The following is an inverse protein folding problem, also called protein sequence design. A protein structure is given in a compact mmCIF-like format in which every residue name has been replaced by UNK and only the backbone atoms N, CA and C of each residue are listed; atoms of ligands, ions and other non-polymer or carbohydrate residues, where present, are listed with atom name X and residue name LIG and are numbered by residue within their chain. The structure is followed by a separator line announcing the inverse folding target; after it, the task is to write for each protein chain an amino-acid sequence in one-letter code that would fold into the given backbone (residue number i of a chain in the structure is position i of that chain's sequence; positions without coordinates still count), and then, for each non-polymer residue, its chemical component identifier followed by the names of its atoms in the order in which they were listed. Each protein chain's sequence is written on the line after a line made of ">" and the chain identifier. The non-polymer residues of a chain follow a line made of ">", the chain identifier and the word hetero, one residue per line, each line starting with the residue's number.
data_IF_612270413930
#
_entry.id   IF_612270413930
#
_cell.length_a   1.000
_cell.length_b   1.000
_cell.length_c   1.000
_cell.angle_alpha   90.00
_cell.angle_beta   90.00
_cell.angle_gamma   90.00
#
_symmetry.space_group_name_H-M   'P 1'
#
loop_
_entity.id
_entity.type
_entity.pdbx_description
1 polymer ?
#
# COMPACT_ATOMS: atom_id res chain seq x y z
N UNK A 1 -21.87 7.03 13.03
CA UNK A 1 -21.62 8.16 11.96
C UNK A 1 -21.86 7.83 10.30
N UNK A 2 -22.57 7.68 9.45
CA UNK A 2 -22.30 7.46 8.38
C UNK A 2 -21.36 8.31 7.63
N UNK A 3 -19.91 7.37 6.81
CA UNK A 3 -18.72 8.15 5.95
C UNK A 3 -19.32 8.82 5.12
N UNK A 4 -20.03 9.77 4.73
CA UNK A 4 -20.52 10.63 3.31
C UNK A 4 -18.97 10.23 2.41
N UNK A 5 -19.51 9.33 1.19
CA UNK A 5 -18.25 9.07 0.61
C UNK A 5 -18.57 10.51 -0.06
N UNK A 6 -17.40 10.95 -0.58
CA UNK A 6 -17.72 12.48 -0.73
C UNK A 6 -17.14 12.31 -2.07
N UNK A 7 -17.76 12.24 -3.50
CA UNK A 7 -18.05 11.99 -5.07
C UNK A 7 -17.04 13.12 -5.04
N UNK A 8 -16.64 14.10 -4.78
CA UNK A 8 -15.67 15.43 -4.99
C UNK A 8 -14.45 15.19 -4.11
N UNK A 9 -14.22 13.84 -3.68
CA UNK A 9 -12.56 14.63 -2.99
C UNK A 9 -11.70 14.52 -3.95
N UNK A 10 -10.94 15.22 -4.11
CA UNK A 10 -9.89 16.05 -5.14
C UNK A 10 -8.81 14.63 -5.06
N UNK A 11 -8.61 13.53 -4.58
CA UNK A 11 -7.62 12.74 -4.57
C UNK A 11 -8.32 11.48 -5.27
N UNK A 12 -9.90 11.46 -5.70
CA UNK A 12 -10.35 10.95 -6.42
C UNK A 12 -10.60 10.72 -7.86
N UNK A 13 -10.55 12.31 -8.19
CA UNK A 13 -10.30 12.88 -9.46
C UNK A 13 -8.81 12.37 -10.87
N UNK A 14 -9.21 12.49 -11.92
CA UNK A 14 -8.60 12.41 -12.77
C UNK A 14 -7.52 13.90 -12.94
N UNK A 15 -6.76 14.34 -12.75
CA UNK A 15 -5.64 15.26 -12.58
C UNK A 15 -4.57 15.04 -13.92
N UNK A 16 -4.45 16.03 -14.60
CA UNK A 16 -3.05 15.96 -15.45
C UNK A 16 -1.76 16.34 -14.73
N UNK A 17 -1.99 17.44 -13.50
CA UNK A 17 -1.51 17.83 -12.12
C UNK A 17 -1.64 17.47 -11.11
N UNK A 18 -1.07 16.85 -10.07
CA UNK A 18 -1.91 16.71 -8.74
C UNK A 18 -2.08 17.82 -8.23
N UNK A 19 -3.28 18.19 -7.87
CA UNK A 19 -3.78 18.99 -7.34
C UNK A 19 -3.07 19.82 -5.78
N UNK A 20 -2.46 20.27 -5.73
CA UNK A 20 -1.75 20.47 -4.37
C UNK A 20 -2.16 21.62 -3.77
N UNK A 21 -2.70 22.30 -4.33
CA UNK A 21 -3.58 23.51 -3.63
C UNK A 21 -5.01 23.50 -3.18
N UNK A 22 -5.71 22.55 -3.03
CA UNK A 22 -6.96 21.93 -2.59
C UNK A 22 -6.77 20.66 -2.10
N UNK A 23 -5.84 20.31 -1.72
CA UNK A 23 -5.77 18.05 -1.20
C UNK A 23 -5.27 18.83 0.80
N UNK A 24 -6.02 18.66 1.58
CA UNK A 24 -6.33 19.30 2.46
C UNK A 24 -6.20 17.69 3.61
N UNK A 25 -5.48 17.78 4.73
CA UNK A 25 -5.46 16.58 5.64
C UNK A 25 -7.41 16.00 5.61
N UNK A 26 -8.49 16.84 5.12
CA UNK A 26 -9.57 16.12 5.62
C UNK A 26 -9.91 15.76 4.33
N UNK A 27 -8.99 15.38 3.26
CA UNK A 27 -9.43 14.37 2.04
C UNK A 27 -8.50 13.27 2.33
N UNK A 28 -7.65 13.21 3.25
CA UNK A 28 -7.16 11.95 2.95
C UNK A 28 -7.84 10.51 3.65
N UNK A 29 -8.30 10.89 4.43
CA UNK A 29 -8.88 9.64 4.71
C UNK A 29 -10.12 9.44 4.47
N UNK A 30 -10.92 9.91 4.04
CA UNK A 30 -12.06 9.58 3.15
C UNK A 30 -11.59 9.45 1.46
N UNK A 31 -10.89 9.97 1.31
CA UNK A 31 -10.18 9.43 -0.24
C UNK A 31 -9.26 8.28 -0.30
N UNK A 32 -8.00 7.66 0.51
CA UNK A 32 -7.56 6.89 0.72
C UNK A 32 -8.62 5.74 0.19
N UNK A 33 -9.55 5.67 1.76
CA UNK A 33 -10.30 4.68 2.06
C UNK A 33 -10.96 4.37 0.56
N UNK A 34 -11.88 5.61 -0.41
CA UNK A 34 -12.51 5.04 -1.58
C UNK A 34 -11.68 4.56 -2.53
N UNK A 35 -10.45 4.78 -2.30
CA UNK A 35 -9.27 4.70 -3.54
C UNK A 35 -8.79 3.21 -3.05
N UNK A 36 -8.82 2.36 -1.79
CA UNK A 36 -8.48 1.23 -1.81
C UNK A 36 -9.67 0.28 -1.92
N UNK A 37 -10.51 1.13 -1.63
CA UNK A 37 -11.98 0.45 -2.33
C UNK A 37 -12.28 0.15 -3.83
N UNK A 38 -12.03 1.07 -4.56
CA UNK A 38 -11.88 0.80 -5.86
C UNK A 38 -10.95 -0.14 -6.78
N UNK A 39 -9.63 0.03 -5.74
CA UNK A 39 -8.76 -0.77 -5.97
C UNK A 39 -8.69 -2.32 -6.00
N UNK A 40 -9.80 -2.62 -4.59
CA UNK A 40 -9.74 -4.10 -4.71
C UNK A 40 -11.03 -4.42 -5.82
N UNK A 41 -11.35 -4.03 -6.18
CA UNK A 41 -12.89 -4.18 -6.85
C UNK A 41 -12.27 -4.57 -8.21
N UNK A 42 -11.09 -3.66 -8.87
CA UNK A 42 -10.19 -3.67 -9.97
C UNK A 42 -9.46 -4.64 -9.96
N UNK A 43 -8.55 -5.11 -8.07
CA UNK A 43 -7.84 -6.78 -8.53
C UNK A 43 -8.91 -7.60 -8.66
N UNK A 44 -9.71 -7.72 -8.10
CA UNK A 44 -10.99 -8.67 -8.31
C UNK A 44 -11.23 -9.29 -9.41
N UNK A 45 -11.28 -8.03 -10.53
CA UNK A 45 -12.12 -8.17 -11.93
C UNK A 45 -10.55 -8.54 -12.33
N UNK A 46 -9.37 -8.27 -12.35
CA UNK A 46 -8.12 -8.73 -13.01
C UNK A 46 -8.13 -9.87 -13.02
N UNK A 47 -8.05 -10.42 -11.72
CA UNK A 47 -7.98 -11.92 -10.87
C UNK A 47 -8.96 -12.94 -11.83
N UNK A 48 -9.85 -12.47 -12.08
CA UNK A 48 -11.33 -13.40 -12.58
C UNK A 48 -11.29 -13.45 -13.61
N UNK A 49 -10.50 -12.45 -14.56
CA UNK A 49 -10.46 -12.53 -16.18
C UNK A 49 -8.95 -12.37 -16.46
N UNK A 50 -7.79 -12.59 -15.58
CA UNK A 50 -6.51 -12.49 -16.28
C UNK A 50 -5.94 -13.61 -16.82
N UNK A 51 -5.21 -13.08 -18.11
CA UNK A 51 -4.67 -13.82 -19.28
C UNK A 51 -3.49 -13.83 -19.28
N UNK A 52 -2.59 -14.45 -19.58
CA UNK A 52 -0.96 -14.29 -19.66
C UNK A 52 -0.40 -13.57 -20.63
N UNK A 53 -1.02 -11.84 -21.22
CA UNK A 53 -0.91 -11.32 -22.38
C UNK A 53 -1.00 -10.17 -21.41
N UNK A 54 0.14 -8.81 -22.96
CA UNK A 54 0.01 -7.98 -21.73
C UNK A 54 -0.97 -7.21 -21.51
N UNK A 55 -1.92 -6.61 -22.84
CA UNK A 55 -3.39 -6.20 -22.65
C UNK A 55 -4.22 -6.68 -20.89
N UNK A 56 -4.28 -7.61 -20.63
CA UNK A 56 -4.83 -8.48 -19.63
C UNK A 56 -4.10 -8.92 -18.85
N UNK A 57 -3.22 -8.71 -18.35
CA UNK A 57 -2.51 -8.49 -17.22
C UNK A 57 -1.87 -7.33 -16.88
N UNK A 58 -0.75 -6.86 -17.68
CA UNK A 58 -0.11 -6.08 -17.66
C UNK A 58 -0.29 -4.34 -17.43
N UNK A 59 -0.88 -3.99 -18.50
CA UNK A 59 -1.89 -3.05 -18.52
C UNK A 59 -3.07 -2.69 -17.74
N UNK A 60 -3.29 -3.53 -17.32
CA UNK A 60 -4.54 -3.26 -15.57
C UNK A 60 -3.89 -3.40 -14.44
N UNK A 61 -2.94 -4.56 -14.45
CA UNK A 61 -2.19 -4.35 -13.26
C UNK A 61 -1.22 -2.96 -13.12
N UNK A 62 -1.09 -2.29 -14.08
CA UNK A 62 0.07 -1.19 -13.89
C UNK A 62 -1.09 0.24 -13.49
N UNK A 63 -2.61 0.20 -14.11
CA UNK A 63 -3.28 1.00 -14.00
C UNK A 63 -3.72 1.03 -12.65
N UNK A 64 -4.01 0.03 -11.63
CA UNK A 64 -3.93 -0.35 -10.23
C UNK A 64 -2.81 0.11 -9.27
N UNK A 65 -1.47 -0.49 -9.88
CA UNK A 65 -0.43 0.09 -9.22
C UNK A 65 0.10 1.82 -9.81
N UNK A 66 -0.34 2.33 -10.20
CA UNK A 66 -0.25 3.56 -10.43
C UNK A 66 -0.84 4.61 -10.17
N UNK A 67 -2.08 4.64 -10.13
CA UNK A 67 -2.88 5.41 -9.55
C UNK A 67 -3.28 5.79 -7.99
N UNK A 68 -2.76 3.92 -7.15
CA UNK A 68 -2.36 3.91 -5.70
C UNK A 68 -0.92 5.08 -5.44
N UNK A 69 -0.31 4.78 -6.72
CA UNK A 69 1.39 5.39 -6.46
C UNK A 69 1.16 7.27 -6.54
N UNK A 70 0.62 7.13 -7.90
CA UNK A 70 0.58 8.68 -7.71
C UNK A 70 -0.18 9.33 -6.46
N UNK A 71 -1.78 8.98 -6.23
CA UNK A 71 -2.34 9.29 -4.91
C UNK A 71 -1.73 9.55 -3.32
N UNK A 72 -0.71 8.27 -3.37
CA UNK A 72 -0.02 7.77 -2.41
C UNK A 72 1.22 8.99 -1.93
N UNK A 73 1.71 9.21 -3.14
CA UNK A 73 2.91 9.94 -3.69
C UNK A 73 2.56 11.78 -3.26
N UNK A 74 1.40 12.37 -3.87
CA UNK A 74 1.34 13.08 -3.57
C UNK A 74 0.72 13.47 -1.74
N UNK A 75 0.04 12.24 -1.33
CA UNK A 75 0.00 12.60 0.05
C UNK A 75 1.60 12.90 0.90
N UNK A 76 2.17 12.02 0.44
CA UNK A 76 3.68 12.23 1.22
C UNK A 76 4.78 13.33 0.93
N UNK A 77 4.08 13.55 -0.41
CA UNK A 77 4.83 15.44 -0.58
C UNK A 77 4.31 15.95 0.30
N UNK A 78 3.26 16.46 0.42
CA UNK A 78 2.55 17.45 1.37
C UNK A 78 3.28 17.05 2.70
N UNK A 79 3.16 15.58 3.18
CA UNK A 79 3.52 15.56 4.39
C UNK A 79 4.95 15.72 4.59
N UNK A 80 6.11 15.84 3.34
CA UNK A 80 7.14 15.83 3.42
C UNK A 80 7.87 18.12 3.02
N UNK A 81 6.67 18.74 2.82
CA UNK A 81 6.71 20.37 2.14
C UNK A 81 5.81 20.84 3.11
N UNK A 82 4.63 20.47 3.56
CA UNK A 82 3.91 20.87 3.79
C UNK A 82 3.10 20.33 5.15
N UNK A 83 4.21 20.05 6.35
CA UNK A 83 3.86 18.89 7.29
C UNK A 83 2.77 19.85 8.78
N UNK A 84 1.42 18.35 8.94
CA UNK A 84 1.17 19.03 9.62
C UNK A 84 0.38 18.26 11.14
N UNK A 85 0.33 18.54 11.96
CA UNK A 85 -0.33 17.07 12.88
C UNK A 85 -1.29 17.00 12.74
N UNK A 86 -2.16 17.22 12.16
CA UNK A 86 -3.75 17.41 11.20
C UNK A 86 -3.44 15.84 10.04
N UNK A 87 -2.72 16.09 9.21
CA UNK A 87 -1.98 15.54 8.25
C UNK A 87 -1.34 14.27 8.62
N UNK A 88 -0.41 14.63 9.98
CA UNK A 88 0.21 13.14 10.10
C UNK A 88 -0.66 12.27 10.37
N UNK A 89 -1.58 12.18 11.57
CA UNK A 89 -2.86 11.81 11.89
C UNK A 89 -3.84 10.98 11.13
N UNK A 90 -3.65 12.05 9.75
CA UNK A 90 -4.78 11.04 8.84
C UNK A 90 -4.09 10.04 7.96
N UNK A 91 -2.89 10.35 7.51
CA UNK A 91 -1.79 8.91 7.21
C UNK A 91 -1.48 8.15 8.17
N UNK A 92 -1.23 8.61 9.56
CA UNK A 92 -1.13 7.50 10.37
C UNK A 92 -2.23 6.40 9.89
N UNK A 93 -3.50 7.08 10.07
CA UNK A 93 -4.57 6.08 10.48
C UNK A 93 -5.05 5.24 9.09
N UNK A 94 -4.54 5.68 8.03
CA UNK A 94 -5.25 4.95 6.58
C UNK A 94 -4.03 4.06 6.44
N UNK A 95 -2.54 4.37 6.97
CA UNK A 95 -1.50 3.41 5.90
C UNK A 95 -1.53 2.14 6.53
N UNK A 96 -2.12 1.84 7.42
CA UNK A 96 -2.52 0.30 7.53
C UNK A 96 -2.80 -0.18 6.56
N UNK A 97 -3.96 0.19 6.36
CA UNK A 97 -4.75 -0.13 5.06
C UNK A 97 -3.93 -0.15 3.69
N UNK A 98 -3.43 0.69 3.26
CA UNK A 98 -3.01 0.88 2.12
C UNK A 98 -1.70 -0.23 2.29
N UNK A 99 -0.94 -0.35 3.37
CA UNK A 99 -0.29 -1.36 2.89
C UNK A 99 -0.83 -2.90 2.55
N UNK A 100 -1.69 -3.31 3.91
CA UNK A 100 -3.06 -4.62 3.72
C UNK A 100 -3.12 -4.82 2.47
N UNK A 101 -3.41 -3.58 1.35
CA UNK A 101 -3.97 -3.65 0.20
C UNK A 101 -2.70 -4.17 -0.77
N UNK A 102 -1.29 -3.50 -0.50
CA UNK A 102 0.10 -3.80 -1.31
C UNK A 102 0.22 -5.41 -0.91
N UNK A 103 0.26 -5.56 0.31
CA UNK A 103 0.37 -7.13 0.82
C UNK A 103 -0.27 -8.35 -0.10
N UNK A 104 -1.82 -7.85 -0.18
CA UNK A 104 -3.24 -8.53 -0.98
C UNK A 104 -2.08 -8.52 -2.65
N UNK A 105 -2.20 -7.53 -3.21
CA UNK A 105 -1.95 -7.57 -4.38
C UNK A 105 -0.76 -8.09 -4.52
N UNK A 106 0.11 -7.70 -3.84
CA UNK A 106 1.60 -8.56 -3.72
C UNK A 106 1.85 -10.10 -3.77
N UNK A 107 1.20 -10.37 -3.29
CA UNK A 107 0.60 -11.92 -2.94
C UNK A 107 -0.69 -12.61 -4.13
N UNK A 108 -1.14 -12.01 -4.78
CA UNK A 108 -2.05 -12.55 -5.79
C UNK A 108 -1.25 -13.45 -6.45
N UNK A 109 -1.72 -14.57 -6.28
CA UNK A 109 -1.22 -16.17 -6.85
C UNK A 109 -1.91 -15.85 -8.61
N UNK A 110 -3.15 -15.29 -9.24
CA UNK A 110 -3.55 -15.36 -10.48
C UNK A 110 -2.59 -14.24 -10.94
N UNK A 111 -2.32 -13.69 -10.64
CA UNK A 111 -1.72 -12.74 -10.97
C UNK A 111 0.21 -13.30 -11.43
N UNK A 112 0.67 -13.72 -10.47
CA UNK A 112 1.81 -14.38 -10.47
C UNK A 112 2.16 -15.60 -11.08
N UNK A 113 0.43 -16.71 -11.58
CA UNK A 113 0.91 -17.70 -12.23
C UNK A 113 0.69 -16.84 -13.78
N UNK A 114 0.09 -16.43 -14.03
CA UNK A 114 -0.12 -15.26 -15.62
C UNK A 114 1.34 -14.98 -15.59
N UNK A 115 2.30 -14.43 -14.82
CA UNK A 115 3.45 -13.80 -15.17
C UNK A 115 4.60 -14.93 -15.56
N UNK A 116 4.52 -16.30 -14.60
CA UNK A 116 5.05 -17.21 -14.99
C UNK A 116 4.76 -17.89 -15.97
N UNK A 117 3.69 -17.61 -16.51
CA UNK A 117 2.90 -18.31 -17.93
C UNK A 117 3.28 -17.65 -19.43
N UNK A 118 3.64 -16.50 -19.15
CA UNK A 118 4.38 -15.54 -20.24
C UNK A 118 5.57 -15.75 -20.00
N UNK A 119 6.84 -16.18 -19.36
CA UNK A 119 7.70 -16.50 -18.89
C UNK A 119 8.38 -18.27 -19.68
N UNK A 120 7.19 -18.48 -19.37
CA UNK A 120 7.68 -20.46 -19.75
C UNK A 120 6.72 -20.13 -21.24
N UNK A 121 6.76 -19.30 -21.36
CA UNK A 121 5.45 -19.28 -23.09
C UNK A 121 6.32 -19.38 -24.24
N UNK A 122 6.44 -19.71 -25.37
CA UNK A 122 7.03 -19.65 -26.53
C UNK A 122 7.74 -18.18 -27.09
N UNK A 123 6.31 -17.21 -26.76
CA UNK A 123 6.54 -16.02 -27.29
C UNK A 123 7.46 -15.03 -26.21
N UNK A 124 7.84 -16.05 -25.28
CA UNK A 124 9.14 -15.13 -24.50
C UNK A 124 10.63 -14.19 -24.56
N UNK A 125 11.02 -15.71 -25.95
CA UNK A 125 12.05 -14.98 -27.17
C UNK A 125 11.96 -13.70 -27.74
N UNK A 126 10.35 -13.07 -27.92
CA UNK A 126 10.20 -12.62 -28.90
C UNK A 126 9.85 -11.38 -28.02
N UNK A 127 9.75 -10.91 -26.85
CA UNK A 127 9.67 -9.84 -25.69
C UNK A 127 10.37 -9.50 -25.99
N UNK A 128 10.81 -8.31 -25.85
CA UNK A 128 11.68 -6.81 -25.67
C UNK A 128 12.36 -7.05 -24.85
N UNK A 129 13.55 -6.53 -24.49
CA UNK A 129 14.45 -6.71 -23.57
C UNK A 129 13.88 -6.09 -21.83
N UNK A 130 13.25 -5.47 -22.36
CA UNK A 130 12.32 -4.53 -21.36
C UNK A 130 10.64 -5.20 -20.59
N UNK A 131 10.42 -5.43 -21.83
CA UNK A 131 9.01 -6.22 -21.10
C UNK A 131 9.51 -7.60 -20.03
N UNK A 132 10.44 -8.35 -20.95
CA UNK A 132 11.19 -9.45 -19.88
C UNK A 132 11.51 -9.19 -18.58
N UNK A 133 12.39 -7.70 -18.40
CA UNK A 133 13.10 -7.24 -17.05
C UNK A 133 11.57 -6.95 -16.04
N UNK A 134 10.63 -6.91 -16.84
CA UNK A 134 9.51 -6.18 -16.31
C UNK A 134 8.57 -8.04 -15.33
N UNK A 135 8.57 -8.67 -16.52
CA UNK A 135 7.99 -10.01 -15.99
C UNK A 135 8.92 -10.67 -14.62
N UNK A 136 10.27 -11.02 -14.81
CA UNK A 136 10.91 -11.17 -14.12
C UNK A 136 11.18 -10.69 -12.68
N UNK A 137 10.59 -9.24 -12.63
CA UNK A 137 10.97 -8.54 -12.00
C UNK A 137 9.49 -8.34 -10.66
N UNK A 138 8.28 -8.65 -11.42
CA UNK A 138 7.25 -9.14 -10.87
C UNK A 138 7.18 -10.40 -9.95
N UNK A 139 7.25 -11.53 -11.06
CA UNK A 139 7.66 -12.96 -10.89
C UNK A 139 8.67 -12.87 -8.94
N UNK A 140 9.93 -11.75 -9.02
CA UNK A 140 10.90 -12.11 -8.07
C UNK A 140 10.01 -11.19 -6.85
N UNK A 141 9.59 -10.41 -7.04
CA UNK A 141 8.88 -9.72 -6.38
C UNK A 141 7.45 -10.26 -5.13
N UNK A 142 7.02 -10.93 -6.33
CA UNK A 142 5.94 -12.17 -5.55
C UNK A 142 6.45 -12.75 -4.52
N UNK A 143 7.87 -13.58 -5.01
CA UNK A 143 7.73 -14.50 -4.53
C UNK A 143 8.97 -13.57 -3.11
N UNK A 144 9.18 -12.80 -3.19
CA UNK A 144 9.62 -11.72 -1.85
C UNK A 144 8.65 -11.44 -0.89
N UNK A 145 7.51 -11.36 -1.47
CA UNK A 145 6.35 -10.91 -0.46
C UNK A 145 5.84 -12.05 -0.34
N UNK A 146 6.13 -13.20 -0.62
CA UNK A 146 5.42 -14.37 0.56
C UNK A 146 4.59 -15.17 -0.90
N UNK A 147 4.41 -15.44 -2.15
CA UNK A 147 3.27 -15.61 -3.14
C UNK A 147 2.85 -17.29 -2.47
N UNK A 148 4.69 -17.83 -2.85
CA UNK A 148 5.11 -19.58 -3.02
C UNK A 148 5.16 -20.09 -1.64
N UNK A 149 4.69 -18.96 -0.03
CA UNK A 149 4.63 -19.80 0.67
C UNK A 149 3.59 -20.60 1.39
N UNK A 150 3.36 -21.12 1.56
CA UNK A 150 1.53 -22.30 2.44
C UNK A 150 1.01 -21.37 3.44
N UNK A 151 0.24 -21.64 3.24
CA UNK A 151 -1.22 -21.08 4.26
C UNK A 151 -0.69 -20.25 5.46
N UNK A 152 -0.39 -21.25 6.53
CA UNK A 152 0.85 -21.27 7.90
C UNK A 152 1.64 -20.14 7.78
N UNK A 153 2.48 -20.56 6.70
CA UNK A 153 3.67 -19.88 6.95
C UNK A 153 3.61 -18.16 6.44
N UNK A 154 2.61 -17.75 5.49
CA UNK A 154 2.58 -17.10 4.70
C UNK A 154 1.34 -15.86 5.87
N UNK A 155 0.52 -16.51 6.42
CA UNK A 155 0.08 -15.85 7.68
C UNK A 155 1.24 -15.40 8.90
N UNK A 156 2.21 -15.62 8.99
CA UNK A 156 3.05 -15.69 10.07
C UNK A 156 4.29 -14.54 9.05
N UNK A 157 4.32 -14.33 7.76
CA UNK A 157 4.92 -13.79 6.94
C UNK A 157 4.18 -12.15 7.10
N UNK A 158 2.86 -12.22 6.77
CA UNK A 158 1.75 -11.13 7.00
C UNK A 158 1.70 -10.37 8.60
N UNK A 159 1.88 -11.93 9.45
CA UNK A 159 2.31 -10.82 11.02
C UNK A 159 3.45 -10.34 10.77
N UNK A 160 4.81 -10.64 10.32
CA UNK A 160 6.19 -9.89 10.71
C UNK A 160 5.99 -8.64 9.90
N UNK A 161 5.47 -8.40 8.50
CA UNK A 161 5.27 -7.66 7.71
C UNK A 161 4.54 -6.52 8.44
N UNK A 162 3.29 -6.98 9.54
CA UNK A 162 2.46 -5.83 9.98
C UNK A 162 3.35 -5.21 11.28
N UNK A 163 4.19 -5.88 11.97
CA UNK A 163 5.40 -5.08 13.17
C UNK A 163 6.30 -4.96 12.61
N UNK A 164 6.81 -5.07 11.56
CA UNK A 164 8.29 -3.88 10.90
C UNK A 164 7.49 -2.91 10.15
N UNK A 165 6.54 -2.50 10.26
CA UNK A 165 5.68 -1.89 9.67
C UNK A 165 5.15 -0.48 10.57
N UNK A 166 4.47 -1.14 11.85
CA UNK A 166 4.52 -0.66 12.98
C UNK A 166 5.85 -0.02 13.90
N UNK A 167 7.14 -0.86 13.49
CA UNK A 167 8.00 -0.53 14.32
C UNK A 167 8.50 0.61 13.09
N UNK A 168 8.85 0.89 12.42
CA UNK A 168 9.05 1.45 11.59
C UNK A 168 8.55 2.74 11.23
N UNK A 169 7.02 3.08 11.90
CA UNK A 169 5.89 4.28 11.72
C UNK A 169 6.31 4.92 13.27
N UNK A 170 6.27 3.95 14.01
CA UNK A 170 6.85 4.14 15.83
C UNK A 170 8.13 5.13 15.85
N UNK A 171 9.16 4.44 15.00
CA UNK A 171 10.37 5.48 14.70
C UNK A 171 10.51 6.14 14.11
N UNK A 172 9.36 6.69 13.16
CA UNK A 172 9.44 8.17 11.91
C UNK A 172 8.27 9.31 13.32
N UNK A 173 7.66 8.74 14.01
CA UNK A 173 6.75 9.04 15.05
C UNK A 173 7.85 9.84 15.85
N UNK A 174 9.08 9.48 16.93
CA UNK A 174 9.91 9.20 17.31
C UNK A 174 10.75 10.59 16.94
N UNK A 175 10.95 10.57 16.03
CA UNK A 175 12.23 11.21 15.12
C UNK A 175 11.75 12.56 14.67
N UNK A 176 9.73 12.54 14.33
CA UNK A 176 9.42 13.71 14.71
C UNK A 176 9.16 14.72 15.66
N UNK A 177 9.69 13.94 16.57
CA UNK A 177 9.07 14.93 17.90
C UNK A 177 10.30 15.79 18.39
N UNK A 178 9.70 17.18 18.95
CA UNK A 178 10.87 17.56 18.98
C UNK A 178 11.49 17.28 20.79
N UNK A 179 12.74 16.81 21.18
CA UNK A 179 13.68 16.16 21.84
C UNK A 179 13.20 15.90 23.53
N UNK A 180 12.18 17.05 23.94
CA UNK A 180 11.70 17.34 25.02
C UNK A 180 10.44 16.45 25.06
N UNK A 181 9.65 16.07 24.20
CA UNK A 181 8.57 15.23 23.96
C UNK A 181 8.91 13.80 23.72
N UNK A 182 9.80 13.31 23.43
CA UNK A 182 10.05 11.63 23.54
C UNK A 182 10.65 11.25 24.59
N UNK A 183 10.75 11.93 26.10
CA UNK A 183 10.71 11.23 27.05
C UNK A 183 9.31 11.28 28.22
N UNK A 184 8.33 11.87 27.55
CA UNK A 184 6.70 11.45 27.67
C UNK A 184 6.32 10.08 27.33
N UNK A 185 6.59 10.11 26.33
CA UNK A 185 5.61 9.10 25.43
C UNK A 185 6.76 7.51 26.22
N UNK A 186 7.64 7.57 26.42
CA UNK A 186 8.70 6.79 27.29
C UNK A 186 7.51 5.93 28.83
N UNK A 187 6.72 6.90 29.09
CA UNK A 187 5.65 6.29 30.75
C UNK A 187 4.85 5.96 29.91
N UNK A 188 3.93 6.37 29.13
CA UNK A 188 2.99 5.61 28.43
C UNK A 188 3.03 4.35 28.06
N UNK A 189 4.08 4.09 27.63
CA UNK A 189 4.42 2.85 26.43
C UNK A 189 4.80 1.50 27.60
N UNK A 190 5.42 2.28 29.19
CA UNK A 190 5.53 1.53 30.21
C UNK A 190 4.24 1.08 30.98
N UNK A 191 3.51 2.06 30.88
CA UNK A 191 1.89 1.93 31.42
C UNK A 191 1.19 0.78 30.59
N UNK A 192 1.27 0.66 29.05
CA UNK A 192 0.34 0.05 28.66
C UNK A 192 1.37 -1.60 28.19
N UNK A 193 2.56 -1.49 28.64
CA UNK A 193 3.10 -3.15 29.26
C UNK A 193 2.87 -3.34 30.26
N UNK A 194 3.25 -2.66 31.34
CA UNK A 194 2.25 -2.95 32.33
C UNK A 194 0.81 -3.39 32.32
N UNK A 195 -0.20 -2.73 31.83
CA UNK A 195 -1.36 -3.25 31.75
C UNK A 195 -1.50 -4.31 31.57
N UNK A 196 -1.06 -5.00 30.21
CA UNK A 196 -0.92 -6.25 29.31
C UNK A 196 -0.39 -6.86 29.74
N UNK A 197 0.53 -6.62 30.85
CA UNK A 197 0.96 -8.00 31.23
C UNK A 197 0.74 -8.19 33.13
N UNK A 198 -0.67 -7.40 33.51
CA UNK A 198 -0.81 -6.98 35.24
C UNK A 198 -0.23 -7.17 36.08
N UNK A 199 0.69 -6.27 35.29
CA UNK A 199 1.88 -5.47 36.47
C UNK A 199 2.03 -4.45 37.04
N UNK A 200 0.66 -4.24 37.53
CA UNK A 200 -0.26 -2.93 38.13
C UNK A 200 -0.80 -3.57 39.41
#
# INVERSE_FOLDING_TARGET
>A
MATVVDEFNPLLQDFEFPPFDVVEHKHVRPGIRALLKNLESDLEELERTVEPSWPKLVEPLEKITDQLAIVWGMINHLKAVKDSPELRAAIEEVQPEKVKFELRLGQSKPIYDAFKAIQESPQWTSLSDAQKRIVESQIKEAVLNGVALDDDKREQFNKIEQVLLYYHFSFERKSSLPSHSSYLFEKDAWLFVCAANNIL
#
